data_IF_309177172412
#
_entry.id   IF_309177172412
#
_cell.length_a   1.000
_cell.length_b   1.000
_cell.length_c   1.000
_cell.angle_alpha   90.00
_cell.angle_beta   90.00
_cell.angle_gamma   90.00
#
_symmetry.space_group_name_H-M   'P 1'
#
loop_
_entity.id
_entity.type
_entity.pdbx_description
1 polymer ?
#
# COMPACT_ATOMS: atom_id res chain seq x y z
N UNK A 1 10.16 12.12 -5.87
CA UNK A 1 9.95 12.40 -7.39
C UNK A 1 7.87 12.86 -7.30
N UNK A 2 7.65 13.91 -8.08
CA UNK A 2 6.29 14.09 -8.21
C UNK A 2 5.68 13.48 -9.62
N UNK A 3 4.83 13.41 -9.84
CA UNK A 3 3.78 13.23 -10.97
C UNK A 3 3.21 14.69 -11.53
N UNK A 4 3.47 15.27 -13.05
CA UNK A 4 3.02 16.30 -13.03
C UNK A 4 2.40 16.03 -14.63
N UNK A 5 1.55 17.51 -14.80
CA UNK A 5 1.10 17.69 -16.18
C UNK A 5 1.97 18.39 -16.82
N UNK A 6 1.87 18.51 -18.16
CA UNK A 6 2.75 19.22 -19.17
C UNK A 6 2.58 19.45 -20.46
N UNK A 7 2.64 20.76 -21.12
CA UNK A 7 2.12 20.77 -22.07
C UNK A 7 3.20 22.30 -23.03
N UNK A 8 4.13 21.30 -23.15
CA UNK A 8 5.47 23.19 -23.80
C UNK A 8 6.04 22.17 -24.73
N UNK A 9 6.70 22.61 -25.62
CA UNK A 9 7.76 22.15 -26.78
C UNK A 9 8.61 22.90 -26.66
N UNK A 10 9.14 23.67 -26.00
CA UNK A 10 10.60 24.36 -25.87
C UNK A 10 11.00 24.19 -24.23
N UNK A 11 11.88 24.39 -24.18
CA UNK A 11 12.77 24.08 -22.78
C UNK A 11 13.94 25.07 -22.66
N UNK A 12 13.79 24.80 -20.95
CA UNK A 12 15.23 26.22 -20.81
C UNK A 12 16.53 24.99 -20.85
N UNK A 13 17.85 25.59 -21.52
CA UNK A 13 18.71 24.98 -21.45
C UNK A 13 19.55 25.61 -19.84
N UNK A 14 19.67 24.47 -18.82
CA UNK A 14 20.33 24.82 -17.67
C UNK A 14 21.76 25.37 -17.96
N UNK A 15 22.27 25.00 -18.39
CA UNK A 15 23.62 25.30 -18.86
C UNK A 15 24.15 27.09 -19.09
N UNK A 16 22.87 27.35 -19.48
CA UNK A 16 22.49 28.71 -20.22
C UNK A 16 21.58 29.91 -18.97
N UNK A 17 21.53 29.43 -17.67
CA UNK A 17 21.07 30.04 -16.59
C UNK A 17 22.05 31.35 -16.27
N UNK A 18 21.80 32.45 -16.37
CA UNK A 18 22.30 33.54 -15.03
C UNK A 18 23.04 33.26 -13.84
N UNK A 19 24.17 34.13 -13.80
CA UNK A 19 24.64 34.40 -12.15
C UNK A 19 23.01 34.33 -11.35
N UNK A 20 23.20 33.42 -10.28
CA UNK A 20 22.17 33.49 -8.94
C UNK A 20 20.75 33.03 -9.66
N UNK A 21 21.05 31.94 -10.65
CA UNK A 21 19.59 31.05 -11.15
C UNK A 21 20.20 29.83 -11.18
N UNK A 22 19.56 28.89 -10.31
CA UNK A 22 19.57 27.32 -10.47
C UNK A 22 18.32 26.50 -10.95
N UNK A 23 18.59 25.46 -11.42
CA UNK A 23 17.33 24.58 -11.68
C UNK A 23 16.60 24.04 -10.37
N UNK A 24 15.45 24.53 -10.72
CA UNK A 24 14.34 24.03 -9.41
C UNK A 24 14.32 22.71 -9.56
N UNK A 25 13.60 21.73 -10.74
CA UNK A 25 13.36 20.68 -11.27
C UNK A 25 13.25 20.45 -11.90
N UNK A 26 13.64 18.88 -12.46
CA UNK A 26 14.11 18.00 -13.52
C UNK A 26 13.30 17.37 -13.73
N UNK A 27 13.20 16.50 -15.21
CA UNK A 27 12.73 15.71 -15.66
C UNK A 27 13.49 14.50 -15.41
N UNK A 28 12.56 13.56 -14.79
CA UNK A 28 13.27 12.01 -14.32
C UNK A 28 13.37 11.16 -15.79
N UNK A 29 12.72 11.52 -16.63
CA UNK A 29 12.71 10.85 -18.16
C UNK A 29 13.99 10.80 -18.76
N UNK A 30 13.99 12.58 -19.20
CA UNK A 30 14.96 12.91 -20.58
C UNK A 30 16.13 13.94 -19.27
N UNK A 31 15.98 14.20 -18.75
CA UNK A 31 17.02 15.25 -17.68
C UNK A 31 16.47 16.87 -18.32
N UNK A 32 15.66 17.34 -19.00
CA UNK A 32 15.43 18.34 -19.18
C UNK A 32 14.79 19.33 -18.28
N UNK A 33 14.81 20.51 -18.28
CA UNK A 33 14.75 21.82 -17.25
C UNK A 33 13.08 21.96 -16.79
N UNK A 34 12.96 21.73 -15.47
CA UNK A 34 11.18 21.65 -15.16
C UNK A 34 11.20 22.72 -14.47
N UNK A 35 11.65 23.65 -14.06
CA UNK A 35 11.95 25.10 -13.06
C UNK A 35 13.30 25.32 -12.99
N UNK A 36 13.04 26.58 -12.19
CA UNK A 36 14.21 27.67 -12.06
C UNK A 36 13.94 28.29 -10.95
N UNK A 37 15.22 28.39 -9.73
CA UNK A 37 13.99 29.47 -8.56
C UNK A 37 15.88 30.29 -8.63
N UNK A 38 15.93 31.84 -8.21
CA UNK A 38 16.79 32.59 -8.06
C UNK A 38 17.18 31.98 -6.54
N UNK A 39 18.98 32.50 -6.15
CA UNK A 39 18.97 31.99 -5.03
C UNK A 39 18.79 32.83 -3.42
N UNK A 40 18.48 34.20 -4.07
CA UNK A 40 18.42 35.37 -3.01
C UNK A 40 16.59 35.59 -2.90
N UNK A 41 16.54 35.79 -4.34
CA UNK A 41 15.23 37.00 -4.87
C UNK A 41 13.80 35.87 -4.66
N UNK A 42 12.37 36.19 -4.22
CA UNK A 42 11.39 35.00 -4.31
C UNK A 42 11.18 34.77 -5.60
N UNK A 43 12.03 34.73 -6.63
CA UNK A 43 11.59 34.22 -7.72
C UNK A 43 11.70 33.09 -7.83
N UNK A 44 10.59 32.22 -9.05
CA UNK A 44 10.77 30.41 -8.62
C UNK A 44 9.86 30.72 -10.08
N UNK A 45 10.09 29.52 -10.71
CA UNK A 45 9.16 29.01 -12.14
C UNK A 45 9.51 27.46 -12.35
N UNK A 46 8.18 26.88 -12.78
CA UNK A 46 7.91 25.66 -12.90
C UNK A 46 7.51 25.91 -14.35
N UNK A 47 7.76 24.80 -15.11
CA UNK A 47 7.68 24.67 -16.68
C UNK A 47 6.49 23.39 -16.80
N UNK A 48 6.03 22.62 -15.98
CA UNK A 48 4.52 21.75 -15.48
C UNK A 48 3.48 22.83 -14.98
N UNK A 49 2.29 22.01 -15.15
CA UNK A 49 1.20 22.61 -14.61
C UNK A 49 0.67 22.57 -13.43
N UNK A 50 1.03 23.04 -12.11
CA UNK A 50 0.60 23.15 -11.12
C UNK A 50 -0.97 22.89 -10.70
N UNK A 51 -1.60 23.71 -11.33
CA UNK A 51 -3.15 23.41 -11.32
C UNK A 51 -3.68 22.29 -11.67
N UNK A 52 -2.80 21.28 -11.95
CA UNK A 52 -3.48 19.61 -12.10
C UNK A 52 -4.73 19.61 -13.22
N UNK A 53 -5.87 20.74 -14.19
CA UNK A 53 -7.16 20.92 -14.83
C UNK A 53 -6.73 19.70 -15.83
N UNK A 54 -7.03 18.10 -15.60
CA UNK A 54 -6.67 17.14 -16.07
C UNK A 54 -5.59 16.68 -15.74
N UNK A 55 -4.54 16.81 -14.53
CA UNK A 55 -3.26 16.02 -14.35
C UNK A 55 -3.26 15.88 -12.55
N UNK A 56 -2.43 15.45 -11.90
CA UNK A 56 -2.42 15.37 -11.02
C UNK A 56 -2.21 16.01 -9.91
N UNK A 57 -3.01 15.88 -8.53
CA UNK A 57 -2.60 17.40 -7.64
C UNK A 57 -1.50 17.24 -6.61
N UNK A 58 -0.63 16.62 -6.75
CA UNK A 58 0.63 16.83 -6.29
C UNK A 58 1.15 17.83 -5.41
N UNK A 59 1.19 18.44 -6.63
CA UNK A 59 1.96 20.34 -6.51
C UNK A 59 1.42 21.33 -6.14
N UNK A 60 0.01 21.41 -6.08
CA UNK A 60 -0.97 22.30 -6.45
C UNK A 60 -0.21 22.95 -4.81
N UNK A 61 0.15 22.51 -3.53
CA UNK A 61 1.13 22.96 -2.33
C UNK A 61 2.37 24.31 -3.06
N UNK A 62 2.51 24.47 -4.26
CA UNK A 62 3.43 25.30 -4.71
C UNK A 62 2.56 26.66 -4.76
N UNK A 63 1.72 27.02 -5.01
CA UNK A 63 0.50 27.89 -4.83
C UNK A 63 0.80 28.63 -3.24
N UNK A 64 0.39 27.86 -2.16
CA UNK A 64 0.88 28.01 -0.81
C UNK A 64 1.74 28.69 -0.44
N UNK A 65 2.96 27.95 -1.04
CA UNK A 65 4.42 28.10 -0.71
C UNK A 65 4.17 29.71 -1.20
N UNK A 66 3.92 30.32 -2.51
CA UNK A 66 4.09 31.32 -3.30
C UNK A 66 3.16 32.41 -2.80
N UNK A 67 1.85 31.95 -2.21
CA UNK A 67 1.37 32.88 -1.33
C UNK A 67 1.76 33.52 0.33
N UNK A 68 2.69 31.98 0.88
CA UNK A 68 2.73 32.19 2.05
C UNK A 68 4.16 33.02 2.03
N UNK A 69 5.24 33.06 0.86
CA UNK A 69 6.57 34.19 0.47
C UNK A 69 6.09 35.22 0.38
N UNK A 70 4.78 35.84 -0.26
CA UNK A 70 4.50 36.56 -0.69
C UNK A 70 4.14 37.39 0.40
N UNK A 71 3.82 36.98 1.17
CA UNK A 71 3.45 37.78 3.14
C UNK A 71 4.55 37.55 3.98
N UNK A 72 5.61 37.14 3.78
CA UNK A 72 6.38 36.88 5.15
C UNK A 72 7.84 37.49 4.20
N UNK A 73 8.30 37.80 3.09
CA UNK A 73 9.55 37.92 2.15
C UNK A 73 9.52 39.71 2.42
N UNK A 74 8.63 40.67 2.58
CA UNK A 74 9.02 42.03 2.91
C UNK A 74 9.33 42.11 4.48
N UNK A 75 9.09 40.99 5.20
CA UNK A 75 9.29 41.42 6.57
C UNK A 75 10.35 40.52 6.99
N UNK A 76 10.87 39.48 6.44
CA UNK A 76 12.23 38.78 6.73
C UNK A 76 12.76 38.27 5.87
N UNK A 77 13.02 38.56 4.38
CA UNK A 77 13.46 38.23 2.83
C UNK A 77 13.60 36.79 3.34
N UNK A 78 12.38 35.79 3.33
CA UNK A 78 12.32 34.68 3.66
C UNK A 78 12.39 34.15 1.80
N UNK A 79 14.10 32.47 1.74
CA UNK A 79 13.96 31.87 0.50
C UNK A 79 12.72 31.45 -0.27
N UNK A 80 12.43 31.45 -1.30
CA UNK A 80 11.50 30.62 -1.83
C UNK A 80 12.07 29.20 -1.96
N UNK A 81 13.71 28.98 -2.51
CA UNK A 81 14.11 28.13 -2.31
C UNK A 81 14.07 26.95 -1.44
N UNK A 82 14.26 27.63 0.06
CA UNK A 82 14.20 27.06 1.13
C UNK A 82 12.35 26.47 1.87
N UNK A 83 11.53 27.52 1.21
CA UNK A 83 10.00 26.84 1.55
C UNK A 83 9.84 26.44 0.63
N UNK A 84 9.75 25.82 -0.68
CA UNK A 84 9.50 25.01 -1.24
C UNK A 84 10.77 23.89 -1.04
N UNK A 85 11.65 23.78 -0.32
CA UNK A 85 12.32 22.24 -0.22
C UNK A 85 11.48 22.01 1.37
N UNK A 86 11.24 22.65 2.15
CA UNK A 86 10.47 22.86 3.22
C UNK A 86 9.80 21.98 3.41
N UNK A 87 8.24 22.70 1.80
CA UNK A 87 6.84 22.04 2.06
C UNK A 87 7.00 20.69 1.60
N UNK A 88 7.86 20.11 0.66
CA UNK A 88 7.98 19.23 -0.46
C UNK A 88 8.84 18.38 0.66
N UNK A 89 9.45 18.39 1.00
CA UNK A 89 10.44 17.03 2.22
C UNK A 89 9.69 16.56 3.10
N UNK A 90 8.44 17.97 3.67
CA UNK A 90 7.59 17.74 4.94
C UNK A 90 6.80 16.78 4.61
N UNK A 91 6.25 16.54 3.32
CA UNK A 91 5.64 15.58 2.44
C UNK A 91 5.97 14.03 3.17
N UNK A 92 7.56 13.80 2.74
CA UNK A 92 8.14 12.86 3.02
C UNK A 92 8.99 12.05 4.24
N UNK A 93 7.98 11.33 4.58
CA UNK A 93 8.10 10.84 6.31
C UNK A 93 9.28 10.29 6.32
N UNK A 94 9.74 8.68 5.58
CA UNK A 94 10.86 8.02 5.92
C UNK A 94 11.63 8.25 4.45
N UNK A 95 13.11 8.08 5.42
CA UNK A 95 14.33 7.84 4.06
C UNK A 95 14.23 6.43 3.41
N UNK A 96 14.88 6.63 2.43
CA UNK A 96 14.95 4.95 1.71
C UNK A 96 15.52 4.30 2.76
N UNK A 97 15.74 2.70 2.63
CA UNK A 97 16.81 1.92 3.58
C UNK A 97 18.07 1.66 2.95
N UNK A 98 18.87 1.94 4.18
CA UNK A 98 20.33 2.17 3.72
C UNK A 98 21.22 0.72 3.98
N UNK A 99 20.51 -0.44 4.74
CA UNK A 99 20.52 -1.84 5.23
C UNK A 99 19.90 -2.58 4.57
N UNK A 100 20.41 -2.91 3.46
CA UNK A 100 19.49 -3.66 2.62
C UNK A 100 19.46 -5.06 3.60
N UNK A 101 18.81 -6.58 3.69
CA UNK A 101 19.05 -7.48 4.06
C UNK A 101 19.92 -8.68 3.35
N UNK A 102 20.92 -9.26 3.46
CA UNK A 102 21.47 -10.04 2.37
C UNK A 102 20.84 -11.30 1.88
N UNK A 103 19.86 -11.98 2.62
CA UNK A 103 18.80 -12.74 2.64
C UNK A 103 17.45 -12.28 2.67
N UNK A 104 16.12 -12.66 2.02
CA UNK A 104 15.05 -12.40 2.31
C UNK A 104 13.80 -13.98 2.05
N UNK A 105 13.09 -13.99 3.31
CA UNK A 105 12.20 -14.99 3.04
C UNK A 105 10.87 -14.63 2.47
N UNK A 106 10.66 -14.92 1.36
CA UNK A 106 8.75 -14.66 0.84
C UNK A 106 7.99 -15.81 1.08
N UNK A 107 7.20 -15.39 1.30
CA UNK A 107 6.20 -16.41 1.91
C UNK A 107 5.04 -16.34 0.98
N UNK A 108 4.93 -17.99 -0.05
CA UNK A 108 3.91 -17.94 -1.11
C UNK A 108 3.11 -17.76 -0.66
N UNK A 109 1.66 -18.24 -1.67
CA UNK A 109 0.28 -17.76 -1.70
C UNK A 109 -0.37 -19.66 -1.32
N UNK A 110 0.77 -20.46 -1.20
CA UNK A 110 0.29 -21.84 -0.87
C UNK A 110 -0.68 -22.58 -2.00
N UNK A 111 -2.02 -23.45 -2.29
CA UNK A 111 -2.99 -23.82 -2.67
C UNK A 111 -3.58 -22.75 -3.81
N UNK A 112 -4.16 -23.70 -4.52
CA UNK A 112 -4.64 -22.56 -5.85
C UNK A 112 -6.41 -22.86 -4.85
N UNK A 113 -7.09 -21.47 -4.61
CA UNK A 113 -8.42 -21.49 -4.48
C UNK A 113 -8.60 -20.34 -4.87
N UNK A 114 -10.79 -20.57 -4.63
CA UNK A 114 -11.56 -19.31 -5.09
C UNK A 114 -11.05 -18.18 -4.51
N UNK A 115 -10.69 -17.26 -5.82
CA UNK A 115 -9.90 -15.73 -4.90
C UNK A 115 -8.91 -15.55 -4.63
N UNK A 116 -8.47 -16.49 -4.79
CA UNK A 116 -6.41 -16.91 -4.29
C UNK A 116 -5.87 -17.44 -5.22
N UNK A 117 -5.83 -17.28 -6.66
CA UNK A 117 -5.43 -17.76 -7.79
C UNK A 117 -3.94 -17.43 -8.17
N UNK A 118 -3.40 -17.31 -9.39
CA UNK A 118 -2.37 -17.60 -9.83
C UNK A 118 -1.68 -16.14 -10.04
N UNK A 119 -2.18 -15.37 -9.80
CA UNK A 119 -2.04 -13.78 -9.45
C UNK A 119 -0.66 -13.61 -8.33
N UNK A 120 -0.58 -14.80 -7.50
CA UNK A 120 0.57 -14.60 -6.30
C UNK A 120 1.63 -15.47 -7.35
N UNK A 121 1.75 -16.45 -8.04
CA UNK A 121 2.62 -17.30 -8.42
C UNK A 121 3.25 -16.03 -9.67
N UNK A 122 3.20 -15.28 -10.29
CA UNK A 122 3.36 -14.12 -10.85
C UNK A 122 4.10 -13.81 -10.01
N UNK A 123 3.10 -12.89 -9.12
CA UNK A 123 3.74 -11.53 -8.71
C UNK A 123 4.83 -11.61 -7.24
N UNK A 124 5.08 -12.95 -6.97
CA UNK A 124 5.75 -14.01 -6.32
C UNK A 124 7.01 -14.13 -7.17
N UNK A 125 6.96 -14.51 -8.25
CA UNK A 125 7.96 -14.45 -9.10
C UNK A 125 8.84 -13.32 -9.79
N UNK A 126 8.40 -12.35 -9.60
CA UNK A 126 8.81 -11.05 -9.85
C UNK A 126 9.26 -10.60 -8.82
N UNK A 127 8.61 -10.58 -7.55
CA UNK A 127 9.47 -10.15 -6.70
C UNK A 127 11.05 -10.93 -6.15
N UNK A 128 11.18 -12.13 -6.25
CA UNK A 128 12.12 -13.24 -6.64
C UNK A 128 13.31 -12.26 -7.84
N UNK A 129 12.67 -11.81 -8.89
CA UNK A 129 13.33 -11.70 -9.72
C UNK A 129 14.35 -10.04 -9.43
N UNK A 130 13.61 -9.38 -8.53
CA UNK A 130 14.02 -8.08 -8.10
C UNK A 130 14.87 -8.12 -7.03
N UNK A 131 14.55 -9.18 -6.25
CA UNK A 131 15.60 -9.48 -5.12
C UNK A 131 16.70 -10.10 -5.71
N UNK A 132 16.52 -10.81 -6.46
CA UNK A 132 18.32 -11.37 -7.39
C UNK A 132 19.05 -9.89 -8.41
N UNK A 133 17.97 -9.45 -8.47
CA UNK A 133 18.73 -7.95 -9.47
C UNK A 133 19.72 -7.53 -8.43
N UNK A 134 19.12 -7.45 -7.06
CA UNK A 134 20.00 -6.33 -5.73
C UNK A 134 21.03 -7.07 -5.10
N UNK A 135 21.02 -8.80 -5.96
CA UNK A 135 22.04 -9.32 -5.04
C UNK A 135 21.61 -10.47 -3.46
N UNK A 136 20.15 -10.03 -3.43
CA UNK A 136 19.65 -10.46 -2.54
C UNK A 136 19.34 -12.34 -2.51
N UNK A 137 19.84 -12.79 -1.36
CA UNK A 137 19.48 -14.24 -1.57
C UNK A 137 18.40 -14.48 -0.89
N UNK A 138 17.31 -15.41 -1.89
CA UNK A 138 16.22 -15.85 -1.83
C UNK A 138 15.73 -17.03 -1.18
N UNK A 139 14.57 -16.75 -0.12
CA UNK A 139 14.45 -18.18 1.07
C UNK A 139 12.76 -18.23 0.32
N UNK A 140 12.18 -19.28 -0.30
CA UNK A 140 10.48 -19.39 -0.50
C UNK A 140 9.84 -20.26 0.11
N UNK A 141 8.99 -20.07 1.03
CA UNK A 141 8.16 -21.36 1.17
C UNK A 141 6.89 -21.08 0.56
N UNK A 142 6.13 -22.55 -0.38
CA UNK A 142 5.08 -22.22 -0.79
C UNK A 142 5.03 -23.92 -0.95
N UNK A 143 3.90 -24.53 -0.19
CA UNK A 143 3.82 -26.00 -0.46
C UNK A 143 3.36 -26.57 -1.96
N UNK A 144 2.63 -25.51 -2.53
CA UNK A 144 2.47 -25.15 -3.84
C UNK A 144 2.66 -26.07 -5.05
N UNK A 145 3.32 -27.32 -5.62
CA UNK A 145 4.36 -27.73 -6.24
C UNK A 145 3.94 -27.18 -8.05
N UNK A 146 3.09 -27.18 -8.01
CA UNK A 146 2.72 -26.44 -9.54
C UNK A 146 2.73 -25.25 -9.92
N UNK A 147 3.42 -24.47 -9.52
CA UNK A 147 4.03 -23.03 -9.29
C UNK A 147 4.93 -22.77 -9.97
N UNK A 148 5.29 -21.75 -11.26
CA UNK A 148 6.59 -21.26 -11.59
C UNK A 148 7.21 -20.53 -10.53
N UNK A 149 6.92 -20.09 -9.50
CA UNK A 149 7.79 -19.44 -8.52
C UNK A 149 8.51 -20.69 -7.57
N UNK A 150 7.67 -21.82 -7.68
CA UNK A 150 8.94 -23.41 -6.91
C UNK A 150 9.34 -23.46 -8.03
N UNK A 151 9.81 -23.55 -9.18
CA UNK A 151 10.71 -24.01 -10.37
C UNK A 151 12.03 -23.82 -9.99
N UNK A 152 12.74 -24.71 -10.19
CA UNK A 152 14.09 -25.15 -10.08
C UNK A 152 15.35 -23.57 -10.87
N UNK A 153 15.95 -22.95 -9.99
CA UNK A 153 17.01 -21.94 -9.81
C UNK A 153 15.88 -20.47 -10.14
N UNK A 154 14.71 -20.10 -9.73
CA UNK A 154 14.14 -18.86 -9.60
C UNK A 154 14.50 -18.16 -8.24
N UNK A 155 14.04 -19.28 -7.42
CA UNK A 155 14.33 -18.99 -5.28
C UNK A 155 15.77 -19.77 -5.35
N UNK A 156 16.70 -19.25 -4.86
CA UNK A 156 17.83 -20.29 -4.15
C UNK A 156 17.63 -21.12 -3.27
N UNK A 157 16.15 -20.87 -2.87
CA UNK A 157 16.14 -21.97 -1.47
C UNK A 157 14.60 -22.09 -1.81
N UNK A 158 13.71 -23.32 -1.99
CA UNK A 158 12.77 -23.34 -1.73
C UNK A 158 12.11 -24.64 -0.48
N UNK A 159 11.11 -24.38 0.39
CA UNK A 159 10.74 -25.35 1.08
C UNK A 159 9.16 -25.23 0.48
N UNK A 160 8.91 -26.55 0.53
CA UNK A 160 7.58 -27.20 -0.34
C UNK A 160 6.89 -27.65 1.35
N UNK A 161 6.72 -26.28 2.50
CA UNK A 161 5.79 -26.42 3.55
C UNK A 161 4.72 -25.76 4.02
N UNK A 162 3.94 -25.98 4.73
CA UNK A 162 2.59 -25.84 5.15
C UNK A 162 2.67 -24.04 5.33
N UNK A 163 2.15 -22.77 5.17
CA UNK A 163 1.63 -22.05 5.01
C UNK A 163 1.27 -21.73 6.82
N UNK A 164 1.76 -21.94 7.69
CA UNK A 164 1.33 -22.08 9.21
C UNK A 164 2.32 -21.58 9.86
N UNK A 165 1.92 -20.86 11.03
CA UNK A 165 2.94 -20.49 11.83
C UNK A 165 4.06 -21.15 12.42
N UNK A 166 4.10 -22.48 12.78
CA UNK A 166 5.14 -23.16 13.21
C UNK A 166 6.00 -23.56 12.40
N UNK A 167 5.23 -24.03 11.17
CA UNK A 167 6.61 -24.60 9.98
C UNK A 167 7.32 -22.76 9.48
N UNK A 168 6.65 -21.79 9.29
CA UNK A 168 7.45 -20.19 9.05
C UNK A 168 8.55 -20.18 10.01
N UNK A 169 8.14 -20.41 11.33
CA UNK A 169 9.02 -20.24 12.32
C UNK A 169 10.38 -21.07 12.39
N UNK A 170 9.96 -22.23 11.88
CA UNK A 170 10.67 -23.32 11.50
C UNK A 170 11.86 -23.18 10.38
N UNK A 171 11.72 -22.06 9.23
CA UNK A 171 12.26 -22.05 8.26
C UNK A 171 13.39 -20.78 8.96
N UNK A 172 12.33 -19.38 9.19
CA UNK A 172 13.16 -18.91 9.58
C UNK A 172 14.18 -18.95 11.05
N UNK A 173 13.88 -20.22 11.82
CA UNK A 173 14.93 -20.25 12.83
C UNK A 173 16.22 -20.94 12.20
N UNK A 174 15.96 -21.64 10.62
CA UNK A 174 17.04 -22.71 10.19
C UNK A 174 17.64 -21.40 9.32
N UNK A 175 17.18 -20.98 8.53
CA UNK A 175 17.46 -19.92 7.66
C UNK A 175 18.20 -18.09 7.81
N UNK A 176 17.71 -17.91 8.95
CA UNK A 176 17.91 -16.63 9.59
C UNK A 176 17.95 -15.39 8.28
N UNK A 177 16.50 -15.45 7.86
CA UNK A 177 16.77 -14.57 7.33
C UNK A 177 16.71 -12.99 7.51
N UNK A 178 17.09 -11.65 6.81
CA UNK A 178 17.71 -10.69 7.71
C UNK A 178 15.83 -9.99 7.14
N UNK A 179 15.06 -9.98 6.28
CA UNK A 179 14.15 -9.77 6.10
C UNK A 179 13.19 -10.49 5.73
N UNK A 180 11.47 -10.48 5.62
CA UNK A 180 10.46 -11.45 5.14
C UNK A 180 9.36 -10.34 4.29
N UNK A 181 9.42 -11.11 3.19
CA UNK A 181 8.27 -10.42 2.20
C UNK A 181 6.86 -11.16 2.37
N UNK A 182 5.82 -10.77 3.05
CA UNK A 182 4.71 -11.15 3.14
C UNK A 182 3.09 -10.76 2.12
N UNK A 183 3.28 -9.95 1.12
CA UNK A 183 2.57 -9.00 0.30
C UNK A 183 2.47 -9.72 -1.05
N UNK A 184 2.88 -10.80 -0.72
CA UNK A 184 2.76 -11.71 -2.22
C UNK A 184 2.42 -13.25 -2.20
N UNK A 185 2.06 -13.40 -0.83
CA UNK A 185 0.98 -14.87 -0.87
C UNK A 185 -0.45 -14.58 -0.44
N UNK A 186 -0.74 -13.99 -1.24
CA UNK A 186 -2.35 -13.53 -0.89
C UNK A 186 -2.62 -13.53 0.87
N UNK A 187 -3.84 -13.68 0.61
CA UNK A 187 -4.64 -14.17 2.45
C UNK A 187 -4.10 -14.85 3.21
N UNK A 188 -3.72 -15.87 2.80
CA UNK A 188 -2.94 -17.09 3.87
C UNK A 188 -1.56 -16.69 4.53
N UNK A 189 -0.80 -16.20 2.92
CA UNK A 189 0.44 -15.69 3.49
C UNK A 189 0.27 -14.06 4.70
N UNK A 190 -0.49 -13.10 4.69
CA UNK A 190 -1.10 -12.34 5.12
C UNK A 190 -1.32 -13.33 6.10
N UNK A 191 -2.06 -13.65 6.60
CA UNK A 191 -2.72 -13.92 7.84
C UNK A 191 -1.73 -15.10 8.88
N UNK A 192 -0.58 -15.74 8.06
CA UNK A 192 0.16 -16.20 8.38
C UNK A 192 1.49 -15.25 9.56
N UNK A 193 1.74 -14.29 8.33
CA UNK A 193 2.57 -13.15 8.88
C UNK A 193 1.98 -12.57 10.21
N UNK A 194 0.67 -12.30 10.52
CA UNK A 194 0.17 -11.47 11.07
C UNK A 194 0.32 -12.15 12.25
N UNK A 195 -0.10 -13.75 12.20
CA UNK A 195 0.04 -14.94 13.49
C UNK A 195 1.10 -14.54 13.82
N UNK A 196 2.20 -14.70 13.16
CA UNK A 196 4.23 -14.88 13.60
C UNK A 196 4.32 -13.37 14.08
N UNK A 197 4.10 -12.09 13.58
CA UNK A 197 3.77 -10.88 14.40
C UNK A 197 3.25 -11.23 15.86
N UNK A 198 2.18 -11.54 16.10
CA UNK A 198 1.47 -11.86 17.22
C UNK A 198 1.96 -12.67 18.21
N UNK A 199 2.64 -13.62 17.68
CA UNK A 199 3.41 -14.41 18.38
C UNK A 199 4.69 -14.22 18.67
N UNK A 200 4.91 -12.91 18.51
CA UNK A 200 6.83 -12.34 18.50
C UNK A 200 8.08 -12.90 18.01
N UNK A 201 7.53 -13.19 16.13
CA UNK A 201 8.15 -13.92 15.71
C UNK A 201 9.54 -13.19 15.28
N UNK A 202 8.98 -12.32 14.37
CA UNK A 202 9.99 -11.15 14.10
C UNK A 202 10.98 -11.02 14.73
N UNK A 203 10.49 -9.92 15.77
CA UNK A 203 10.95 -9.70 17.13
C UNK A 203 12.26 -10.75 17.39
N UNK A 204 11.80 -12.03 17.62
CA UNK A 204 12.32 -13.21 18.35
C UNK A 204 14.00 -13.54 17.41
N UNK A 205 13.81 -13.57 15.78
CA UNK A 205 14.72 -13.55 15.22
C UNK A 205 15.37 -12.76 13.98
N UNK A 206 15.36 -11.37 14.94
CA UNK A 206 15.80 -10.22 14.25
C UNK A 206 15.19 -9.86 12.74
N UNK A 207 13.66 -10.58 12.41
CA UNK A 207 13.63 -10.30 10.55
C UNK A 207 13.01 -9.18 10.68
N UNK A 208 13.38 -8.19 9.57
CA UNK A 208 12.88 -6.94 9.17
C UNK A 208 11.06 -7.31 8.34
N UNK A 209 10.36 -7.25 8.26
CA UNK A 209 9.28 -7.00 7.47
C UNK A 209 9.37 -6.17 6.55
N UNK A 210 9.03 -6.63 5.09
CA UNK A 210 9.88 -5.58 4.20
C UNK A 210 8.29 -5.16 3.21
N UNK A 211 8.29 -4.01 2.71
CA UNK A 211 7.77 -3.09 2.35
C UNK A 211 6.83 -2.66 2.91
N UNK A 212 4.88 -2.84 3.09
CA UNK A 212 4.07 -2.47 3.55
C UNK A 212 4.33 -3.20 5.59
N UNK A 213 4.39 -1.78 6.21
CA UNK A 213 4.35 -2.78 7.82
C UNK A 213 3.25 -3.07 8.39
N UNK A 214 3.58 -4.23 8.97
CA UNK A 214 2.68 -5.10 9.26
C UNK A 214 1.16 -4.48 9.97
N UNK A 215 1.52 -3.68 10.67
CA UNK A 215 0.66 -2.59 11.52
C UNK A 215 -0.37 -1.91 10.14
N UNK A 216 0.04 -1.26 9.05
CA UNK A 216 -0.72 -1.04 8.10
C UNK A 216 -1.39 -1.98 7.46
N UNK A 217 -1.47 -3.51 7.25
CA UNK A 217 -1.70 -4.67 6.82
C UNK A 217 -3.16 -4.83 7.76
N UNK A 218 -2.51 -4.73 9.44
CA UNK A 218 -3.67 -4.97 9.99
C UNK A 218 -4.76 -3.94 10.36
N UNK A 219 -4.59 -2.70 10.06
CA UNK A 219 -5.48 -1.72 10.07
C UNK A 219 -6.21 -1.41 8.95
N UNK A 220 -5.88 -2.12 7.54
CA UNK A 220 -6.47 -2.31 6.11
C UNK A 220 -7.41 -4.03 6.38
N UNK A 221 -6.89 -4.71 7.14
CA UNK A 221 -7.56 -5.84 7.35
C UNK A 221 -8.83 -5.71 8.17
N UNK A 222 -9.17 -5.06 9.65
CA UNK A 222 -10.20 -5.37 10.05
C UNK A 222 -10.58 -3.53 9.58
N UNK A 223 -11.90 -4.03 9.68
CA UNK A 223 -13.11 -2.78 8.43
C UNK A 223 -13.23 -1.85 9.65
N UNK A 224 -13.36 -2.25 11.15
CA UNK A 224 -13.56 -0.39 11.88
C UNK A 224 -12.42 0.10 12.14
N UNK A 225 -10.90 -0.37 11.97
CA UNK A 225 -9.83 -0.17 12.15
C UNK A 225 -9.55 1.08 10.80
N UNK A 226 -9.87 0.06 9.89
CA UNK A 226 -9.91 1.28 8.91
C UNK A 226 -10.76 2.09 8.60
N UNK A 227 -12.21 1.83 8.76
CA UNK A 227 -12.57 2.76 9.39
C UNK A 227 -12.87 4.62 9.36
N UNK A 228 -12.12 3.63 11.16
CA UNK A 228 -11.22 4.78 11.67
C UNK A 228 -10.53 5.51 11.58
N UNK A 229 -9.53 4.98 10.25
CA UNK A 229 -8.32 5.69 10.20
C UNK A 229 -8.58 6.93 8.90
N UNK A 230 -9.75 6.20 8.00
CA UNK A 230 -10.06 6.92 6.76
C UNK A 230 -11.33 8.05 7.73
N UNK A 231 -11.71 7.93 8.90
CA UNK A 231 -12.57 9.00 9.27
C UNK A 231 -11.56 10.48 9.47
N UNK A 232 -10.41 9.56 10.07
CA UNK A 232 -9.42 10.59 11.23
C UNK A 232 -8.47 11.64 9.92
N UNK A 233 -9.06 11.25 8.44
CA UNK A 233 -8.63 12.28 7.42
C UNK A 233 -9.65 12.75 6.87
N UNK A 234 -10.29 12.83 7.20
CA UNK A 234 -12.00 13.58 6.66
C UNK A 234 -12.33 12.86 5.64
N UNK A 235 -12.28 11.69 5.49
CA UNK A 235 -12.32 10.90 4.43
C UNK A 235 -13.64 9.52 4.44
N UNK A 236 -14.35 9.33 3.81
CA UNK A 236 -15.68 8.67 3.91
C UNK A 236 -15.83 7.17 3.53
N UNK A 237 -16.18 6.10 4.34
CA UNK A 237 -16.39 4.85 4.31
C UNK A 237 -17.81 4.31 3.68
N UNK A 238 -18.59 3.48 2.92
CA UNK A 238 -19.79 3.11 2.72
C UNK A 238 -20.15 3.30 4.41
N UNK A 239 -21.27 3.38 4.82
CA UNK A 239 -21.65 3.31 6.25
C UNK A 239 -21.97 1.57 6.39
N UNK A 240 -21.29 1.24 7.37
CA UNK A 240 -21.48 -0.45 7.67
C UNK A 240 -21.11 -0.54 9.35
N UNK A 241 -21.47 -2.03 9.38
CA UNK A 241 -21.56 -2.36 10.73
C UNK A 241 -20.65 -3.81 11.01
N UNK A 242 -19.62 -4.30 11.53
CA UNK A 242 -19.35 -5.41 11.94
C UNK A 242 -20.08 -6.21 13.39
N UNK A 243 -20.22 -7.35 12.86
CA UNK A 243 -21.12 -8.06 13.43
C UNK A 243 -21.02 -10.01 13.75
N UNK A 244 -20.73 -10.41 14.74
CA UNK A 244 -20.71 -11.58 15.03
C UNK A 244 -21.67 -12.60 15.33
N UNK A 245 -22.72 -12.52 15.23
CA UNK A 245 -24.21 -13.00 15.16
C UNK A 245 -24.73 -12.84 14.41
N UNK A 246 -25.91 -13.55 13.97
CA UNK A 246 -27.39 -13.51 12.86
C UNK A 246 -27.88 -12.70 13.68
N UNK A 247 -28.38 -12.44 14.82
CA UNK A 247 -28.86 -11.53 15.43
C UNK A 247 -28.38 -9.96 15.19
N UNK A 248 -27.03 -9.79 15.27
CA UNK A 248 -26.25 -8.63 15.27
C UNK A 248 -26.55 -8.39 13.70
N UNK A 249 -26.51 -9.37 12.52
CA UNK A 249 -26.83 -9.08 11.51
C UNK A 249 -27.79 -8.18 11.20
N UNK A 250 -28.70 -8.49 11.86
CA UNK A 250 -30.08 -8.18 11.31
C UNK A 250 -30.46 -6.74 12.01
N UNK A 251 -30.04 -6.49 13.23
CA UNK A 251 -30.15 -5.90 13.79
C UNK A 251 -29.63 -4.51 12.65
N UNK A 252 -28.30 -4.94 12.57
CA UNK A 252 -27.14 -4.13 11.48
C UNK A 252 -28.25 -4.04 10.39
N UNK A 253 -28.96 -4.34 9.82
CA UNK A 253 -29.30 -3.82 8.98
C UNK A 253 -30.43 -3.01 8.85
N UNK A 254 -31.26 -3.35 10.05
CA UNK A 254 -32.09 -2.69 9.95
C UNK A 254 -31.84 -1.35 10.78
N UNK A 255 -31.02 -0.98 11.16
CA UNK A 255 -29.79 0.81 11.28
C UNK A 255 -29.46 0.85 9.94
N UNK A 256 -29.09 0.30 8.74
CA UNK A 256 -28.68 0.52 7.64
C UNK A 256 -29.29 0.74 6.59
N UNK A 257 -30.71 0.47 6.53
CA UNK A 257 -31.72 -0.03 5.61
C UNK A 257 -31.71 -1.02 4.75
N UNK A 258 -32.04 -1.95 4.26
CA UNK A 258 -32.13 -2.72 3.16
C UNK A 258 -32.27 -1.50 1.34
N UNK A 259 -31.78 -2.07 0.42
CA UNK A 259 -30.87 -3.22 0.24
C UNK A 259 -29.05 -2.94 1.38
N UNK A 260 -28.97 -4.08 1.50
CA UNK A 260 -27.68 -4.68 2.41
C UNK A 260 -26.35 -5.68 1.57
N UNK A 261 -25.52 -5.25 1.83
CA UNK A 261 -24.74 -6.49 1.43
C UNK A 261 -23.69 -6.68 2.48
N UNK A 262 -24.05 -8.36 2.90
CA UNK A 262 -23.27 -9.17 3.27
C UNK A 262 -21.61 -9.79 3.03
N UNK A 263 -20.42 -9.32 4.15
CA UNK A 263 -19.01 -9.89 3.44
C UNK A 263 -18.48 -10.46 4.32
N UNK A 264 -18.36 -11.59 4.71
CA UNK A 264 -17.03 -12.36 5.13
C UNK A 264 -15.69 -11.45 5.29
N UNK A 265 -15.39 -11.49 6.98
CA UNK A 265 -14.16 -10.69 7.12
C UNK A 265 -12.69 -11.69 6.90
N UNK A 266 -11.72 -11.17 6.74
CA UNK A 266 -10.69 -11.84 6.42
C UNK A 266 -10.85 -13.05 4.89
N UNK A 267 -11.65 -12.65 4.10
CA UNK A 267 -11.52 -13.12 2.88
C UNK A 267 -11.62 -12.39 1.83
N UNK A 268 -11.32 -13.42 0.67
CA UNK A 268 -10.91 -12.79 -0.95
C UNK A 268 -11.37 -13.31 -2.10
N UNK A 269 -12.01 -12.63 -2.83
CA UNK A 269 -12.88 -13.00 -4.01
C UNK A 269 -14.74 -13.05 -3.83
N UNK A 270 -14.92 -12.27 -2.43
CA UNK A 270 -16.04 -12.67 -1.91
C UNK A 270 -16.52 -13.72 -1.87
N UNK A 271 -15.85 -14.73 -1.11
CA UNK A 271 -16.38 -15.97 -0.14
C UNK A 271 -17.15 -15.67 0.58
N UNK A 272 -18.70 -16.20 0.52
CA UNK A 272 -19.52 -15.60 1.89
C UNK A 272 -20.17 -14.05 1.75
N UNK A 273 -19.85 -13.88 0.06
CA UNK A 273 -20.79 -12.20 0.49
C UNK A 273 -22.14 -12.39 -0.44
N UNK A 274 -22.88 -11.24 0.10
CA UNK A 274 -23.90 -11.22 -1.37
C UNK A 274 -24.61 -9.84 -0.56
N UNK A 275 -26.09 -9.35 -1.76
CA UNK A 275 -26.29 -8.76 -1.36
C UNK A 275 -28.15 -9.19 -1.11
N UNK A 276 -28.61 -8.36 -0.18
CA UNK A 276 -29.74 -8.89 0.47
C UNK A 276 -30.62 -7.65 0.62
N UNK A 277 -32.09 -7.79 -0.31
CA UNK A 277 -32.95 -6.98 -0.63
C UNK A 277 -33.94 -7.01 0.58
N UNK A 278 -34.18 -7.92 1.64
CA UNK A 278 -34.35 -7.96 3.07
C UNK A 278 -33.83 -9.40 3.41
N UNK A 279 -34.41 -9.38 4.90
CA UNK A 279 -34.50 -10.23 6.30
C UNK A 279 -34.26 -11.29 5.84
N UNK A 280 -34.84 -11.67 4.96
CA UNK A 280 -35.14 -13.81 5.09
C UNK A 280 -33.57 -13.95 4.19
N UNK A 281 -33.39 -12.98 2.59
CA UNK A 281 -31.82 -13.29 2.26
C UNK A 281 -30.61 -13.01 3.06
N UNK A 282 -30.97 -12.11 4.11
CA UNK A 282 -29.94 -11.58 4.52
C UNK A 282 -29.58 -12.97 5.55
N UNK A 283 -30.55 -13.72 6.16
CA UNK A 283 -30.61 -14.33 6.92
C UNK A 283 -29.69 -15.76 6.74
N UNK A 284 -29.61 -15.52 5.11
CA UNK A 284 -29.40 -17.11 4.10
C UNK A 284 -27.90 -16.89 4.27
N UNK A 285 -27.46 -15.68 4.11
CA UNK A 285 -26.07 -15.30 3.53
C UNK A 285 -25.47 -15.31 5.09
N UNK A 286 -25.79 -14.85 6.02
CA UNK A 286 -25.38 -14.37 7.60
C UNK A 286 -25.10 -16.05 8.17
N UNK A 287 -25.47 -16.54 7.84
CA UNK A 287 -25.15 -18.13 8.11
C UNK A 287 -24.34 -19.06 7.72
N UNK A 288 -24.54 -18.65 6.24
CA UNK A 288 -23.07 -19.16 5.60
C UNK A 288 -21.89 -18.73 5.33
N UNK A 289 -21.83 -16.94 5.80
CA UNK A 289 -20.79 -16.51 6.13
C UNK A 289 -20.04 -17.15 7.51
N UNK A 290 -21.04 -16.60 8.69
CA UNK A 290 -20.28 -16.88 9.55
C UNK A 290 -19.96 -18.66 9.78
N UNK A 291 -20.83 -19.36 8.90
CA UNK A 291 -19.97 -20.82 9.26
C UNK A 291 -18.39 -20.90 9.00
N UNK A 292 -17.97 -20.16 8.24
CA UNK A 292 -16.85 -19.96 7.39
C UNK A 292 -14.99 -18.55 7.91
N UNK A 293 -16.11 -17.30 8.59
CA UNK A 293 -15.49 -16.70 9.86
C UNK A 293 -16.13 -16.26 11.02
N UNK A 294 -15.67 -16.22 11.59
CA UNK A 294 -16.06 -15.06 13.49
C UNK A 294 -16.47 -14.00 13.11
N UNK A 295 -16.24 -13.13 11.61
CA UNK A 295 -17.25 -11.91 11.43
C UNK A 295 -17.77 -11.65 10.44
N UNK A 296 -18.69 -11.09 10.22
CA UNK A 296 -19.85 -10.68 9.00
C UNK A 296 -19.71 -9.16 9.20
N UNK A 297 -19.57 -8.64 8.17
CA UNK A 297 -19.79 -6.99 7.55
C UNK A 297 -20.80 -7.07 7.11
N UNK A 298 -22.04 -6.10 7.34
CA UNK A 298 -22.98 -5.77 6.53
C UNK A 298 -23.01 -4.18 6.26
N UNK A 299 -22.72 -4.25 5.09
CA UNK A 299 -22.56 -2.34 4.51
C UNK A 299 -23.83 -1.97 3.89
N UNK A 300 -24.66 -0.84 3.67
CA UNK A 300 -25.30 -0.28 2.83
C UNK A 300 -24.90 -0.79 1.00
N UNK A 301 -25.97 -0.68 0.47
CA UNK A 301 -25.67 -1.36 -0.44
C UNK A 301 -25.50 -0.06 -1.40
N UNK A 302 -24.37 -0.03 -2.13
CA UNK A 302 -24.08 1.54 -2.64
C UNK A 302 -23.94 0.63 -4.59
N UNK A 303 -24.93 -0.52 -4.62
CA UNK A 303 -24.99 -1.16 -6.02
C UNK A 303 -25.54 0.14 -6.83
N UNK A 304 -25.34 0.16 -8.16
CA UNK A 304 -24.97 0.75 -9.60
C UNK A 304 -24.38 2.04 -9.03
N UNK A 305 -23.56 2.06 -8.18
CA UNK A 305 -22.36 3.41 -8.35
C UNK A 305 -21.40 2.53 -9.02
N UNK A 306 -20.28 3.87 -9.85
CA UNK A 306 -19.69 3.37 -10.78
C UNK A 306 -17.80 2.64 -9.95
#
# INVERSE_FOLDING_TARGET
CYMTSQNHGFAIEPATLPKDWEPLFTNANDATNEGIVHSTLPYFSVQFHPEHNAGPEDLECLFDVFLDVIQRYPKTNVSVKQAIKEKLTSILKEPPLTDLPKKVLIIGSGGLSIGQAGEFDYSGSQAIKALKEENIQTVLINPNIATVQTSKGLADKVYFLPLVPEYVEQVIKSERPGGVLLTFGGQTGLNCGVDLETAGVFKKYNVKILGTPIQAIIDTEDRKIFSEKIASIGEKVAPSMAVYSLEEALEAAEVLGYPVMARAAFSLGGLGSGFADNKDELKILALQALAHSSQLIIDKSLKGWK
#
